data_IF_631043902575
#
_entry.id   IF_631043902575
#
_cell.length_a   1.000
_cell.length_b   1.000
_cell.length_c   1.000
_cell.angle_alpha   90.00
_cell.angle_beta   90.00
_cell.angle_gamma   90.00
#
_symmetry.space_group_name_H-M   'P 1'
#
loop_
_entity.id
_entity.type
_entity.pdbx_description
1 polymer ?
#
# COMPACT_ATOMS: atom_id res chain seq x y z
N UNK A 1 -15.92 -13.85 73.88
CA UNK A 1 -17.01 -13.64 72.63
C UNK A 1 -16.52 -12.73 71.93
N UNK A 2 -16.59 -13.02 70.53
CA UNK A 2 -15.99 -12.40 69.22
C UNK A 2 -14.69 -11.87 68.69
N UNK A 3 -14.41 -13.07 68.29
CA UNK A 3 -13.33 -12.64 66.35
C UNK A 3 -14.49 -12.06 65.97
N UNK A 4 -13.68 -10.85 65.25
CA UNK A 4 -14.40 -10.57 63.72
C UNK A 4 -13.49 -10.71 62.98
N UNK A 5 -13.50 -11.09 61.60
CA UNK A 5 -13.12 -11.89 60.81
C UNK A 5 -11.88 -10.66 59.88
N UNK A 6 -11.00 -10.80 59.24
CA UNK A 6 -10.23 -10.16 58.18
C UNK A 6 -11.29 -10.55 57.01
N UNK A 7 -11.60 -10.25 56.26
CA UNK A 7 -12.50 -10.54 54.99
C UNK A 7 -11.09 -10.59 53.94
N UNK A 8 -11.06 -11.92 53.79
CA UNK A 8 -10.16 -11.40 52.55
C UNK A 8 -10.59 -11.14 51.03
N UNK A 9 -10.46 -10.29 50.74
CA UNK A 9 -10.67 -9.56 49.54
C UNK A 9 -10.54 -10.06 48.44
N UNK A 10 -11.18 -10.91 47.87
CA UNK A 10 -10.86 -11.68 46.49
C UNK A 10 -10.18 -11.07 45.56
N UNK A 11 -9.29 -11.08 44.87
CA UNK A 11 -8.32 -10.87 44.11
C UNK A 11 -9.14 -11.14 42.45
N UNK A 12 -9.30 -10.34 41.79
CA UNK A 12 -9.93 -10.40 40.71
C UNK A 12 -8.79 -11.42 39.88
N UNK A 13 -9.37 -12.19 39.56
CA UNK A 13 -8.43 -13.68 38.80
C UNK A 13 -7.56 -12.31 37.47
N UNK A 14 -6.22 -13.14 37.51
CA UNK A 14 -5.34 -12.46 36.18
C UNK A 14 -5.86 -13.01 35.01
N UNK A 15 -6.45 -12.29 34.51
CA UNK A 15 -6.88 -12.38 33.16
C UNK A 15 -5.56 -12.72 32.41
N UNK A 16 -5.07 -13.64 31.79
CA UNK A 16 -4.52 -13.88 30.91
C UNK A 16 -4.63 -14.01 29.82
N UNK A 17 -4.02 -12.78 29.17
CA UNK A 17 -4.06 -12.54 28.34
C UNK A 17 -2.90 -12.78 27.64
N UNK A 18 -3.39 -14.13 26.53
CA UNK A 18 -2.90 -14.48 26.00
C UNK A 18 -1.57 -13.99 25.29
N UNK A 19 -0.84 -13.93 25.99
CA UNK A 19 0.93 -13.45 25.28
C UNK A 19 0.74 -13.79 23.82
N UNK A 20 0.17 -14.01 23.01
CA UNK A 20 0.40 -14.15 21.67
C UNK A 20 1.62 -14.26 20.86
N UNK A 21 2.12 -15.30 20.99
CA UNK A 21 3.82 -15.63 20.35
C UNK A 21 3.86 -14.72 19.09
N UNK A 22 4.69 -13.24 19.47
CA UNK A 22 5.11 -12.31 18.09
C UNK A 22 5.64 -12.48 17.07
N UNK A 23 5.27 -12.69 15.90
CA UNK A 23 6.17 -13.54 14.90
C UNK A 23 7.44 -13.13 14.70
N UNK A 24 8.18 -13.76 14.01
CA UNK A 24 10.20 -13.75 14.07
C UNK A 24 10.03 -12.83 13.08
N UNK A 25 10.84 -11.90 12.70
CA UNK A 25 11.60 -11.41 11.86
C UNK A 25 11.46 -12.37 10.30
N UNK A 26 11.46 -13.40 10.59
CA UNK A 26 11.71 -14.21 8.93
C UNK A 26 9.98 -14.53 8.74
N UNK A 27 9.38 -14.63 9.77
CA UNK A 27 7.80 -14.79 9.42
C UNK A 27 7.36 -13.70 8.54
N UNK A 28 6.98 -12.29 9.78
CA UNK A 28 6.99 -11.02 9.06
C UNK A 28 7.61 -10.93 7.46
N UNK A 29 8.66 -11.13 7.19
CA UNK A 29 9.29 -10.94 5.89
C UNK A 29 8.33 -11.71 5.04
N UNK A 30 7.65 -13.07 5.13
CA UNK A 30 6.90 -14.16 4.47
C UNK A 30 6.06 -13.61 4.09
N UNK A 31 5.22 -12.58 5.29
CA UNK A 31 3.97 -12.22 5.48
C UNK A 31 3.92 -10.78 4.26
N UNK A 32 4.55 -10.15 4.74
CA UNK A 32 4.80 -8.76 3.91
C UNK A 32 4.87 -9.11 1.96
N UNK A 33 5.87 -10.04 1.62
CA UNK A 33 5.71 -10.60 0.56
C UNK A 33 4.57 -10.83 -0.31
N UNK A 34 4.23 -12.03 1.02
CA UNK A 34 2.93 -12.66 0.20
C UNK A 34 2.12 -11.59 0.02
N UNK A 35 1.60 -10.59 1.07
CA UNK A 35 0.69 -9.88 0.88
C UNK A 35 1.02 -8.77 0.16
N UNK A 36 1.93 -8.12 -0.40
CA UNK A 36 2.37 -6.82 -1.64
C UNK A 36 2.13 -7.72 -3.04
N UNK A 37 2.36 -9.34 -3.09
CA UNK A 37 2.23 -10.50 -4.52
C UNK A 37 1.07 -10.05 -4.36
N UNK A 38 -0.13 -10.45 -3.31
CA UNK A 38 -1.83 -10.52 -3.81
C UNK A 38 -2.18 -9.43 -3.99
N UNK A 39 -1.63 -8.12 -3.00
CA UNK A 39 -2.09 -6.81 -3.55
C UNK A 39 -1.32 -6.88 -5.47
N UNK A 40 -0.47 -7.18 -5.91
CA UNK A 40 -0.16 -6.74 -7.17
C UNK A 40 -0.95 -7.65 -8.16
N UNK A 41 -1.03 -8.70 -7.89
CA UNK A 41 -2.42 -9.59 -8.83
C UNK A 41 -3.87 -9.16 -9.22
N UNK A 42 -4.14 -8.78 -7.50
CA UNK A 42 -5.68 -8.25 -7.16
C UNK A 42 -5.46 -6.74 -8.37
N UNK A 43 -4.47 -6.01 -8.01
CA UNK A 43 -4.47 -4.72 -9.06
C UNK A 43 -4.61 -4.80 -10.23
N UNK A 44 -3.21 -6.19 -10.42
CA UNK A 44 -3.02 -5.73 -12.19
C UNK A 44 -4.78 -6.39 -12.70
N UNK A 45 -5.44 -7.19 -11.73
CA UNK A 45 -6.45 -7.61 -11.95
C UNK A 45 -8.07 -6.38 -12.37
N UNK A 46 -7.70 -5.64 -12.18
CA UNK A 46 -8.87 -4.85 -10.82
C UNK A 46 -8.58 -3.67 -12.18
N UNK A 47 -7.59 -2.96 -12.86
CA UNK A 47 -7.31 -1.74 -13.33
C UNK A 47 -6.82 -1.96 -14.37
N UNK A 48 -7.20 -1.38 -15.37
CA UNK A 48 -7.20 -1.34 -16.50
C UNK A 48 -6.17 -0.49 -17.33
N UNK A 49 -5.36 -1.04 -18.05
CA UNK A 49 -3.95 -0.75 -18.29
C UNK A 49 -4.45 -0.02 -19.84
N UNK A 50 -3.85 1.45 -19.62
CA UNK A 50 -4.07 2.39 -21.42
C UNK A 50 -2.82 1.66 -22.07
N UNK A 51 -3.41 1.51 -23.55
CA UNK A 51 -2.43 1.12 -24.73
C UNK A 51 -1.17 1.67 -24.28
N UNK A 52 0.03 1.01 -24.73
CA UNK A 52 1.19 1.20 -24.67
C UNK A 52 1.58 1.44 -23.25
N UNK A 53 0.77 1.24 -22.08
CA UNK A 53 1.33 1.65 -21.23
C UNK A 53 1.65 0.17 -20.50
N UNK A 54 2.67 0.18 -19.28
CA UNK A 54 3.04 -1.08 -18.91
C UNK A 54 3.19 -0.64 -17.01
N UNK A 55 3.24 -1.34 -16.05
CA UNK A 55 3.00 -1.91 -14.82
C UNK A 55 4.87 -2.09 -14.53
N UNK A 56 5.29 -1.11 -13.69
CA UNK A 56 6.36 -1.35 -12.89
C UNK A 56 6.30 -1.32 -11.23
N UNK A 57 6.61 -1.49 -10.27
CA UNK A 57 6.61 -2.11 -9.22
C UNK A 57 7.87 -2.07 -8.67
N UNK A 58 8.33 -1.39 -7.50
CA UNK A 58 9.60 -1.18 -6.35
C UNK A 58 9.63 -2.46 -6.12
N UNK A 59 9.74 -4.00 -6.70
CA UNK A 59 10.21 -5.01 -6.07
C UNK A 59 11.38 -5.59 -6.49
N UNK A 60 12.10 -4.93 -7.12
CA UNK A 60 13.57 -5.05 -7.48
C UNK A 60 14.86 -4.52 -6.73
N UNK A 61 14.43 -3.84 -5.81
CA UNK A 61 15.22 -2.91 -4.31
C UNK A 61 14.90 -3.78 -3.32
N UNK A 62 14.02 -4.86 -3.54
CA UNK A 62 14.29 -5.79 -2.66
C UNK A 62 15.59 -5.78 -1.83
N UNK A 63 16.26 -6.66 -2.99
CA UNK A 63 17.81 -7.57 -2.52
C UNK A 63 18.68 -6.42 -2.56
N UNK A 64 18.66 -5.40 -2.97
CA UNK A 64 19.72 -4.44 -2.76
C UNK A 64 19.57 -3.58 -1.88
N UNK A 65 18.32 -3.63 -1.01
CA UNK A 65 17.99 -2.77 0.27
C UNK A 65 18.20 -3.75 1.70
N UNK A 66 18.83 -5.04 1.33
CA UNK A 66 18.56 -5.93 2.27
C UNK A 66 17.07 -7.01 2.82
N UNK A 67 16.78 -7.04 2.16
CA UNK A 67 15.50 -7.73 2.04
C UNK A 67 13.98 -7.33 2.31
N UNK A 68 12.74 -7.30 2.31
CA UNK A 68 11.53 -6.74 2.69
C UNK A 68 11.13 -6.40 3.70
N UNK A 69 11.73 -5.86 4.36
CA UNK A 69 11.77 -5.71 5.96
C UNK A 69 12.20 -3.71 5.94
N UNK A 70 13.37 -4.24 5.03
CA UNK A 70 13.91 -2.29 5.26
C UNK A 70 13.68 -2.04 3.90
N UNK A 71 13.62 -2.75 2.45
CA UNK A 71 13.38 -2.16 1.58
C UNK A 71 11.65 -1.20 1.31
N UNK A 72 10.65 -2.16 2.45
CA UNK A 72 9.11 -1.61 2.83
C UNK A 72 9.07 -1.39 3.65
N UNK A 73 9.69 -0.69 4.50
CA UNK A 73 9.94 0.06 5.89
C UNK A 73 8.38 0.52 6.28
N UNK A 74 7.75 1.78 4.72
CA UNK A 74 6.96 2.70 4.81
C UNK A 74 5.78 1.75 3.65
N UNK A 75 6.21 1.85 2.77
CA UNK A 75 5.25 1.70 1.87
C UNK A 75 5.78 0.70 0.95
N UNK A 76 5.27 0.20 -0.28
CA UNK A 76 5.06 -0.54 -1.72
C UNK A 76 4.87 0.50 -2.93
N UNK A 77 5.17 0.32 -3.86
CA UNK A 77 4.95 1.63 -4.83
C UNK A 77 4.58 0.63 -5.83
N UNK A 78 3.65 0.90 -6.66
CA UNK A 78 3.25 0.38 -8.17
C UNK A 78 3.19 1.38 -9.24
N UNK A 79 3.35 1.52 -10.19
CA UNK A 79 3.31 2.30 -11.31
C UNK A 79 3.24 1.83 -12.49
N UNK A 80 1.91 2.89 -13.14
CA UNK A 80 1.53 2.67 -14.43
C UNK A 80 2.42 4.11 -14.96
N UNK A 81 2.84 3.75 -16.48
CA UNK A 81 3.72 4.56 -17.13
C UNK A 81 3.42 4.02 -18.39
N UNK A 82 3.67 5.36 -19.49
CA UNK A 82 3.82 5.50 -20.83
C UNK A 82 5.50 4.03 -21.32
N UNK A 83 4.83 3.41 -22.05
CA UNK A 83 6.11 2.35 -22.95
C UNK A 83 6.45 3.12 -23.93
N UNK A 84 7.83 3.39 -24.04
CA UNK A 84 8.41 4.70 -24.94
C UNK A 84 9.82 3.57 -26.06
N UNK A 85 9.41 3.54 -27.15
CA UNK A 85 10.45 2.80 -28.07
C UNK A 85 11.90 3.27 -27.99
N UNK A 86 12.61 2.42 -27.92
CA UNK A 86 13.97 2.61 -28.13
C UNK A 86 14.89 3.83 -28.61
N UNK A 87 14.29 4.47 -29.76
CA UNK A 87 14.79 5.94 -30.00
C UNK A 87 14.10 6.75 -29.60
N UNK A 88 13.44 6.74 -28.66
CA UNK A 88 12.38 8.27 -27.80
C UNK A 88 13.49 8.84 -26.82
N UNK A 89 13.80 9.81 -27.52
CA UNK A 89 15.04 10.85 -26.35
C UNK A 89 14.37 10.67 -25.19
N UNK A 90 15.14 11.28 -23.69
CA UNK A 90 14.52 11.41 -22.61
C UNK A 90 13.61 12.55 -22.81
N UNK A 91 14.18 13.74 -23.61
CA UNK A 91 13.46 14.80 -23.41
C UNK A 91 12.11 15.22 -24.12
N UNK A 92 11.88 14.33 -24.82
CA UNK A 92 10.64 13.62 -25.89
C UNK A 92 9.70 13.22 -24.84
N UNK A 93 10.02 11.94 -24.20
CA UNK A 93 9.49 11.26 -23.20
C UNK A 93 8.73 12.17 -22.05
N UNK A 94 9.87 12.71 -21.28
CA UNK A 94 8.98 14.25 -20.29
C UNK A 94 8.21 14.98 -20.87
N UNK A 95 8.14 15.60 -21.82
CA UNK A 95 7.23 16.14 -22.81
C UNK A 95 6.14 16.03 -23.77
N UNK A 96 5.77 14.31 -23.42
CA UNK A 96 4.87 13.91 -24.04
C UNK A 96 3.85 14.51 -23.27
N UNK A 97 2.69 14.57 -24.43
CA UNK A 97 1.30 15.36 -23.71
C UNK A 97 0.13 14.00 -23.57
N UNK A 98 0.26 13.01 -24.23
CA UNK A 98 -0.13 11.81 -24.40
C UNK A 98 0.48 10.67 -23.46
N UNK A 99 0.67 10.89 -22.24
CA UNK A 99 1.42 10.08 -21.38
C UNK A 99 0.09 10.20 -19.78
N UNK A 100 -0.28 9.21 -19.36
CA UNK A 100 -0.94 9.16 -17.93
C UNK A 100 0.46 8.55 -16.87
N UNK A 101 0.38 8.77 -15.64
CA UNK A 101 1.23 8.29 -15.26
C UNK A 101 0.33 8.07 -13.78
N UNK A 102 0.44 6.49 -13.64
CA UNK A 102 -0.30 6.30 -12.18
C UNK A 102 0.46 5.95 -11.07
N UNK A 103 0.25 6.51 -9.73
CA UNK A 103 1.43 5.88 -8.53
C UNK A 103 0.43 5.39 -7.77
N UNK A 104 0.41 4.00 -7.38
CA UNK A 104 -0.16 3.74 -6.05
C UNK A 104 1.07 3.18 -4.75
N UNK A 105 0.44 4.00 -3.76
CA UNK A 105 1.59 3.68 -2.78
C UNK A 105 0.29 2.81 -1.41
N UNK A 106 1.27 1.83 -1.55
CA UNK A 106 0.01 0.88 -0.19
C UNK A 106 1.04 0.90 1.04
N UNK A 107 0.36 1.16 1.88
CA UNK A 107 0.81 1.73 3.46
C UNK A 107 1.40 -0.21 4.15
N UNK A 108 2.26 -0.32 4.49
CA UNK A 108 2.74 -1.20 5.07
C UNK A 108 2.21 -1.15 6.48
N UNK A 109 2.22 -2.37 7.22
CA UNK A 109 2.11 -2.09 8.69
C UNK A 109 2.79 -1.80 9.45
N UNK A 110 3.13 -1.02 10.40
CA UNK A 110 4.24 -0.53 11.15
C UNK A 110 4.95 -1.21 11.67
N UNK A 111 6.47 -1.12 11.41
CA UNK A 111 6.77 -2.25 12.02
C UNK A 111 6.93 -1.21 13.48
N UNK A 112 6.90 -2.18 14.35
CA UNK A 112 7.12 -1.99 16.30
C UNK A 112 8.24 -3.07 16.44
N UNK A 113 9.52 -1.69 17.39
CA UNK A 113 10.65 -2.92 18.07
C UNK A 113 10.32 -2.97 19.43
N UNK A 114 9.72 -4.36 19.79
CA UNK A 114 9.39 -4.61 21.10
C UNK A 114 10.30 -5.90 21.85
N UNK A 115 11.25 -5.58 23.35
CA UNK A 115 11.87 -6.29 23.55
C UNK A 115 13.11 -7.01 22.47
N UNK A 116 13.44 -5.54 21.56
CA UNK A 116 14.84 -6.17 20.85
C UNK A 116 14.02 -7.04 19.77
N UNK A 117 12.91 -7.16 19.67
CA UNK A 117 12.36 -8.15 18.24
C UNK A 117 11.51 -6.86 17.16
N UNK A 118 11.60 -7.30 15.91
CA UNK A 118 11.10 -6.11 15.13
C UNK A 118 9.67 -7.27 14.70
N UNK A 119 8.47 -6.60 15.29
CA UNK A 119 7.07 -7.09 14.77
C UNK A 119 6.24 -6.19 13.94
N UNK A 120 5.30 -6.56 13.24
CA UNK A 120 4.65 -5.70 12.22
C UNK A 120 2.99 -5.47 13.19
N UNK A 121 2.88 -4.36 13.65
CA UNK A 121 1.30 -4.11 14.04
C UNK A 121 0.68 -3.70 12.83
N UNK A 122 -0.72 -4.53 12.44
CA UNK A 122 -1.44 -3.93 11.69
C UNK A 122 -1.79 -2.76 12.64
N UNK A 123 -1.91 -1.83 12.97
CA UNK A 123 -2.22 -0.53 13.26
C UNK A 123 -2.22 -0.56 15.19
N UNK A 124 -1.16 0.21 14.99
CA UNK A 124 -1.16 0.59 16.87
C UNK A 124 -2.48 2.09 16.77
N UNK A 125 -1.75 2.45 15.64
CA UNK A 125 -2.75 4.11 15.22
C UNK A 125 -3.60 4.06 13.90
N UNK A 126 -3.99 3.08 13.32
CA UNK A 126 -4.73 3.19 12.29
C UNK A 126 -6.16 2.10 12.12
N UNK A 127 -6.12 0.99 13.28
CA UNK A 127 -6.60 0.14 13.41
C UNK A 127 -6.40 -0.94 12.21
N UNK A 128 -7.15 -2.37 12.29
CA UNK A 128 -6.61 -3.38 11.43
C UNK A 128 -6.81 -3.05 10.08
N UNK A 129 -6.63 -2.34 9.53
CA UNK A 129 -7.61 -1.15 8.16
C UNK A 129 -6.36 -1.19 7.34
N UNK A 130 -6.22 -2.07 6.02
CA UNK A 130 -5.30 -1.02 5.26
C UNK A 130 -5.47 -0.12 4.72
N UNK A 131 -4.34 0.85 4.50
CA UNK A 131 -4.58 2.41 3.41
C UNK A 131 -3.63 2.17 1.83
N UNK A 132 -4.25 3.28 1.21
CA UNK A 132 -2.84 3.44 0.32
C UNK A 132 -3.22 4.80 -0.44
N UNK A 133 -2.31 5.33 -1.16
CA UNK A 133 -2.35 6.42 -1.40
C UNK A 133 -2.49 6.54 -2.73
N UNK A 134 -3.08 7.42 -3.75
CA UNK A 134 -2.88 7.16 -4.85
C UNK A 134 -2.77 9.02 -5.92
N UNK A 135 -2.19 8.45 -6.57
CA UNK A 135 -1.93 9.84 -7.89
C UNK A 135 -2.35 9.00 -9.22
N UNK A 136 -3.06 9.89 -10.34
CA UNK A 136 -3.45 9.92 -11.53
C UNK A 136 -3.06 10.85 -12.30
N UNK A 137 -2.12 11.13 -12.78
CA UNK A 137 -1.61 12.55 -13.76
C UNK A 137 -1.28 12.01 -14.81
N UNK A 138 -2.17 13.46 -15.76
CA UNK A 138 -1.93 13.30 -17.63
C UNK A 138 -1.05 14.00 -18.00
N UNK A 139 -0.05 14.26 -19.06
CA UNK A 139 0.50 15.53 -19.45
C UNK A 139 2.01 15.21 -19.48
N UNK A 140 2.25 16.25 -19.59
CA UNK A 140 4.00 16.14 -19.28
C UNK A 140 4.21 16.20 -18.37
N UNK A 141 5.26 15.60 -17.67
CA UNK A 141 5.99 15.47 -16.55
C UNK A 141 6.50 16.60 -16.00
N UNK A 142 6.62 17.39 -16.64
CA UNK A 142 7.75 18.66 -16.44
C UNK A 142 7.09 19.72 -16.95
N UNK A 143 6.83 20.81 -15.64
CA UNK A 143 5.86 21.83 -16.56
C UNK A 143 4.88 22.04 -15.60
N UNK A 144 3.59 23.33 -15.98
CA UNK A 144 2.63 23.20 -15.91
C UNK A 144 1.25 22.69 -16.11
N UNK A 145 1.60 21.45 -17.30
CA UNK A 145 0.95 21.04 -17.71
C UNK A 145 0.59 19.55 -16.95
N UNK A 146 1.33 19.28 -16.55
CA UNK A 146 0.57 18.23 -15.66
C UNK A 146 -0.59 18.79 -14.53
N UNK A 147 -1.70 17.39 -14.93
CA UNK A 147 -3.19 17.64 -14.39
C UNK A 147 -3.34 16.24 -13.14
N UNK A 148 -3.49 16.54 -12.41
CA UNK A 148 -3.99 15.42 -11.59
C UNK A 148 -5.33 15.23 -11.34
N UNK A 149 -5.78 14.27 -12.06
CA UNK A 149 -7.16 13.48 -11.93
C UNK A 149 -8.34 12.96 -10.80
N UNK A 150 -6.90 12.50 -9.51
CA UNK A 150 -7.31 12.22 -8.68
C UNK A 150 -7.77 13.37 -7.29
N UNK A 151 -9.29 13.37 -7.23
CA UNK A 151 -9.63 14.51 -6.31
C UNK A 151 -9.14 13.99 -5.11
N UNK A 152 -7.99 15.11 -4.18
CA UNK A 152 -7.86 15.32 -2.48
C UNK A 152 -8.40 14.50 -1.68
N UNK A 153 -10.10 14.39 -1.85
CA UNK A 153 -10.49 13.54 -1.05
C UNK A 153 -10.34 11.81 -1.28
N UNK A 154 -10.05 11.92 -2.31
CA UNK A 154 -9.23 10.50 -3.25
C UNK A 154 -8.55 9.53 -2.89
N UNK A 155 -7.45 10.68 -2.98
CA UNK A 155 -5.88 10.51 -2.76
C UNK A 155 -5.27 9.36 -1.59
N UNK A 156 -6.15 9.39 -0.47
CA UNK A 156 -5.62 8.39 0.77
C UNK A 156 -7.17 7.73 0.62
N UNK A 157 -7.04 6.18 0.77
CA UNK A 157 -8.24 5.60 0.73
C UNK A 157 -7.49 4.76 1.89
N UNK A 158 -9.00 4.17 2.63
CA UNK A 158 -8.70 2.85 3.34
C UNK A 158 -9.98 1.72 2.93
N UNK A 159 -9.50 0.54 3.50
CA UNK A 159 -10.14 -0.65 3.23
C UNK A 159 -9.81 -1.78 4.82
N UNK A 160 -11.33 -2.38 5.06
CA UNK A 160 -11.14 -3.16 6.34
C UNK A 160 -9.90 -4.60 5.99
N UNK A 161 -10.02 -4.71 4.13
CA UNK A 161 -9.61 -6.05 3.83
C UNK A 161 -8.47 -5.40 2.76
N UNK A 162 -7.64 -6.18 2.80
CA UNK A 162 -6.80 -5.66 1.36
C UNK A 162 -7.88 -5.82 0.26
N UNK A 163 -8.54 -6.87 -0.57
CA UNK A 163 -9.66 -6.74 -1.07
C UNK A 163 -10.57 -5.47 -1.31
N UNK A 164 -10.87 -5.01 -0.22
CA UNK A 164 -11.96 -4.08 -0.10
C UNK A 164 -10.92 -3.00 -0.59
N UNK A 165 -9.75 -2.52 -0.09
CA UNK A 165 -8.80 -1.44 -0.55
C UNK A 165 -8.59 -1.42 -1.70
N UNK A 166 -8.41 -3.01 -2.33
CA UNK A 166 -7.91 -2.66 -3.84
C UNK A 166 -8.94 -2.29 -5.00
N UNK A 167 -10.16 -2.88 -4.55
CA UNK A 167 -11.51 -2.36 -5.41
C UNK A 167 -12.03 -0.87 -5.11
N UNK A 168 -11.26 -0.31 -4.02
CA UNK A 168 -11.56 1.22 -3.61
C UNK A 168 -11.00 2.08 -4.80
N UNK A 169 -9.51 1.68 -4.86
CA UNK A 169 -8.21 1.77 -5.19
C UNK A 169 -8.65 1.61 -6.98
N UNK A 170 -9.06 0.61 -7.68
CA UNK A 170 -9.34 -0.24 -8.59
C UNK A 170 -10.62 1.28 -9.10
N UNK A 171 -11.21 1.51 -8.36
CA UNK A 171 -12.17 2.12 -9.13
C UNK A 171 -12.37 3.69 -9.02
N UNK A 172 -11.14 4.45 -8.28
CA UNK A 172 -10.68 5.57 -8.48
C UNK A 172 -9.98 5.97 -9.43
N UNK A 173 -8.97 4.87 -9.60
CA UNK A 173 -7.67 5.09 -10.73
C UNK A 173 -8.38 4.74 -12.02
N UNK A 174 -9.33 3.69 -12.26
CA UNK A 174 -10.29 3.48 -13.67
C UNK A 174 -10.70 5.05 -13.51
N UNK A 175 -11.76 5.33 -12.62
CA UNK A 175 -12.68 6.93 -12.84
C UNK A 175 -11.39 8.02 -13.53
N UNK A 176 -10.23 7.86 -12.54
CA UNK A 176 -9.37 8.98 -12.80
C UNK A 176 -8.80 8.79 -14.77
N UNK A 177 -8.43 7.29 -15.11
CA UNK A 177 -7.77 7.16 -16.38
C UNK A 177 -9.14 7.88 -17.11
N UNK A 178 -10.49 7.21 -17.17
CA UNK A 178 -11.32 7.74 -17.93
C UNK A 178 -11.41 8.84 -17.96
N UNK A 179 -11.44 9.78 -16.66
CA UNK A 179 -11.55 11.36 -16.75
C UNK A 179 -9.73 11.72 -17.71
N UNK A 180 -8.94 11.41 -17.62
CA UNK A 180 -8.24 11.51 -18.75
C UNK A 180 -7.85 11.17 -19.61
N UNK A 181 -9.06 10.45 -20.32
CA UNK A 181 -9.44 10.43 -21.89
C UNK A 181 -8.44 8.64 -21.92
N UNK A 182 -8.61 8.23 -20.70
CA UNK A 182 -7.08 6.67 -20.82
C UNK A 182 -8.52 5.65 -20.53
N UNK A 183 -9.72 6.07 -20.57
CA UNK A 183 -10.62 5.03 -20.25
C UNK A 183 -10.62 3.51 -21.17
N UNK A 184 -11.19 2.45 -20.72
CA UNK A 184 -11.80 1.51 -21.54
C UNK A 184 -12.27 1.97 -22.68
N UNK A 185 -12.14 2.26 -24.57
CA UNK A 185 -13.35 1.59 -24.99
C UNK A 185 -13.48 0.56 -24.88
N UNK A 186 -14.53 -0.10 -24.01
CA UNK A 186 -15.24 -1.27 -25.12
C UNK A 186 -15.70 -1.44 -25.96
#
# INVERSE_FOLDING_TARGET
MHLMEAVPVARPESRRVRTASLPSGQQLARQLVTTVRVAEVLLHQAIVVPDRHQWSVDTERVDAAGGPLAAWETCVSWRIGKTFASPVSPAARVNDRDQVAVEIRLYLPEQDYVAGRCVSTFGLRHGNVFGATLSVASGAQWGWQRKEHVAPEHRHVRGDTLEALVDTVAANVNAALGAAGFGATR
#
